data_IF_717215072083
#
_entry.id   IF_717215072083
#
_cell.length_a   1.000
_cell.length_b   1.000
_cell.length_c   1.000
_cell.angle_alpha   90.00
_cell.angle_beta   90.00
_cell.angle_gamma   90.00
#
_symmetry.space_group_name_H-M   'P 1'
#
loop_
_entity.id
_entity.type
_entity.pdbx_description
1 polymer ?
#
# COMPACT_ATOMS: atom_id res chain seq x y z
N UNK A 1 -2.24 -12.42 -12.80
CA UNK A 1 -1.49 -11.92 -12.63
C UNK A 1 -2.46 -10.75 -12.42
N UNK A 2 -2.77 -9.90 -11.15
CA UNK A 2 -3.40 -9.09 -10.39
C UNK A 2 -2.75 -7.37 -11.35
N UNK A 3 -3.68 -6.76 -11.95
CA UNK A 3 -3.68 -5.44 -12.16
C UNK A 3 -3.45 -4.22 -11.17
N UNK A 4 -3.17 -3.36 -11.30
CA UNK A 4 -3.04 -2.16 -10.17
C UNK A 4 -2.72 -1.27 -10.68
N UNK A 5 -3.35 -0.49 -10.83
CA UNK A 5 -3.28 1.37 -11.05
C UNK A 5 -3.12 2.51 -9.53
N UNK A 6 -2.55 3.45 -9.92
CA UNK A 6 -1.84 4.57 -9.35
C UNK A 6 -1.61 5.51 -10.15
N UNK A 7 -3.10 6.66 -9.81
CA UNK A 7 -3.25 8.11 -10.70
C UNK A 7 -2.55 8.84 -9.75
N UNK A 8 -2.45 9.93 -10.84
CA UNK A 8 -1.71 11.25 -10.52
C UNK A 8 -2.52 12.39 -9.22
N UNK A 9 -4.10 11.73 -8.90
CA UNK A 9 -4.83 12.57 -8.42
C UNK A 9 -4.80 12.33 -6.94
N UNK A 10 -5.18 10.80 -6.37
CA UNK A 10 -4.71 10.58 -5.79
C UNK A 10 -3.85 9.54 -4.83
N UNK A 11 -2.98 9.07 -6.25
CA UNK A 11 -1.85 8.02 -5.53
C UNK A 11 -1.02 8.83 -5.51
N UNK A 12 -0.97 10.52 -4.90
CA UNK A 12 -0.15 11.07 -4.19
C UNK A 12 0.57 10.33 -2.78
N UNK A 13 1.67 10.65 -1.90
CA UNK A 13 1.96 10.31 -0.90
C UNK A 13 1.63 11.04 -0.01
N UNK A 14 0.65 10.21 1.25
CA UNK A 14 0.21 10.22 2.35
C UNK A 14 0.78 10.29 3.56
N UNK A 15 1.23 10.73 4.30
CA UNK A 15 2.20 10.85 5.71
C UNK A 15 1.11 11.21 6.80
N UNK A 16 1.27 10.11 7.65
CA UNK A 16 0.25 9.84 8.87
C UNK A 16 1.50 9.94 9.94
N UNK A 17 1.74 10.83 11.27
CA UNK A 17 2.66 10.34 12.16
C UNK A 17 1.39 9.93 13.68
N UNK A 18 1.41 8.88 13.69
CA UNK A 18 0.69 8.77 15.30
C UNK A 18 2.07 8.37 16.06
N UNK A 19 2.09 9.03 17.49
CA UNK A 19 2.52 9.00 18.85
C UNK A 19 1.64 7.60 19.27
N UNK A 20 2.99 6.65 19.43
CA UNK A 20 2.75 5.31 20.33
C UNK A 20 2.41 5.98 21.60
N UNK A 21 0.90 5.60 22.29
CA UNK A 21 0.48 5.52 23.72
C UNK A 21 1.86 4.90 24.42
N UNK A 22 2.44 3.74 24.01
CA UNK A 22 3.12 2.77 24.92
C UNK A 22 4.60 3.33 25.42
N UNK A 23 4.96 4.15 24.17
CA UNK A 23 6.69 4.04 23.89
C UNK A 23 6.65 5.74 24.00
N UNK A 24 5.60 6.41 23.98
CA UNK A 24 5.79 8.28 23.47
C UNK A 24 6.67 8.16 22.33
N UNK A 25 7.08 6.89 20.99
CA UNK A 25 7.73 7.00 19.47
C UNK A 25 6.36 7.55 18.76
N UNK A 26 6.98 8.43 17.89
CA UNK A 26 6.36 8.79 16.63
C UNK A 26 6.83 7.94 15.51
N UNK A 27 5.47 7.20 15.24
CA UNK A 27 5.46 6.39 14.31
C UNK A 27 4.78 7.23 12.58
N UNK A 28 5.79 6.96 12.11
CA UNK A 28 5.38 7.76 10.61
C UNK A 28 4.86 6.76 9.98
N UNK A 29 3.74 6.77 9.35
CA UNK A 29 2.96 5.71 8.23
C UNK A 29 3.10 6.79 7.01
N UNK A 30 3.35 5.66 5.98
CA UNK A 30 3.63 6.67 4.60
C UNK A 30 2.48 5.45 3.75
N UNK A 31 1.46 6.28 3.07
CA UNK A 31 0.58 5.58 2.75
C UNK A 31 0.29 5.91 1.03
N UNK A 32 -0.12 5.14 0.30
CA UNK A 32 -0.41 5.67 -1.18
C UNK A 32 -1.85 4.92 -1.49
N UNK A 33 -2.90 5.79 -2.33
CA UNK A 33 -4.19 4.58 -2.43
C UNK A 33 -3.85 4.54 -3.78
N UNK A 34 -4.37 3.16 -4.22
CA UNK A 34 -4.19 2.38 -5.20
C UNK A 34 -5.48 1.73 -5.53
N UNK A 35 -5.37 0.82 -6.96
CA UNK A 35 -6.80 0.85 -7.29
C UNK A 35 -6.20 -0.52 -8.26
N UNK A 36 -7.32 -1.76 -7.52
CA UNK A 36 -6.96 -3.16 -7.85
C UNK A 36 -7.90 -3.74 -8.28
N UNK A 37 -7.27 -4.21 -10.37
CA UNK A 37 -8.46 -5.11 -10.58
C UNK A 37 -8.87 -6.45 -10.44
N UNK A 38 -9.52 -7.02 -9.62
CA UNK A 38 -9.79 -8.50 -9.30
C UNK A 38 -10.99 -9.24 -9.70
N UNK A 39 -11.35 -8.48 -11.29
CA UNK A 39 -12.46 -9.12 -11.84
C UNK A 39 -13.95 -8.73 -11.74
N UNK A 40 -14.15 -7.04 -10.62
CA UNK A 40 -15.47 -7.17 -10.65
C UNK A 40 -15.61 -5.59 -11.73
N UNK A 41 -17.19 -5.25 -11.99
CA UNK A 41 -16.90 -4.56 -12.93
C UNK A 41 -16.12 -2.96 -13.20
N UNK A 42 -15.91 -2.48 -11.47
CA UNK A 42 -15.57 -1.51 -11.49
C UNK A 42 -13.91 -2.06 -10.67
N UNK A 43 -12.60 -1.19 -10.81
CA UNK A 43 -11.64 -1.47 -9.77
C UNK A 43 -11.60 -1.00 -8.26
N UNK A 44 -11.38 -1.92 -6.94
CA UNK A 44 -11.50 -1.03 -5.91
C UNK A 44 -10.17 -0.81 -5.42
N UNK A 45 -10.76 0.38 -4.65
CA UNK A 45 -9.39 1.07 -3.84
C UNK A 45 -9.25 0.33 -2.85
N UNK A 46 -7.78 0.74 -2.56
CA UNK A 46 -7.22 0.29 -1.79
C UNK A 46 -5.63 1.03 -1.19
N UNK A 47 -4.90 0.71 -0.36
CA UNK A 47 -4.28 1.72 0.62
C UNK A 47 -2.65 0.66 0.41
N UNK A 48 -1.77 1.38 -0.47
CA UNK A 48 -0.52 0.71 -0.38
C UNK A 48 0.42 1.49 0.94
N UNK A 49 1.05 0.49 1.64
CA UNK A 49 1.45 1.00 2.88
C UNK A 49 3.55 1.25 2.22
N UNK A 50 4.23 2.34 2.36
CA UNK A 50 5.18 2.24 2.11
C UNK A 50 6.84 1.86 2.79
N UNK A 51 7.57 1.52 2.66
CA UNK A 51 8.26 1.69 4.07
C UNK A 51 9.36 3.31 4.14
N UNK A 52 9.87 3.25 4.93
CA UNK A 52 10.03 4.44 5.84
C UNK A 52 11.19 5.00 4.60
N UNK A 53 12.27 4.46 3.79
CA UNK A 53 13.11 5.02 2.93
C UNK A 53 12.38 4.69 1.38
N UNK A 54 11.38 3.93 1.34
CA UNK A 54 10.81 4.14 -0.05
C UNK A 54 10.39 5.26 -0.78
N UNK A 55 10.81 5.32 -1.71
CA UNK A 55 10.22 6.29 -3.13
C UNK A 55 8.77 6.08 -3.53
N UNK A 56 7.87 6.95 -3.62
CA UNK A 56 6.41 6.40 -3.75
C UNK A 56 6.57 5.93 -5.43
N UNK A 57 5.51 4.98 -5.72
CA UNK A 57 5.57 4.54 -6.90
C UNK A 57 4.71 6.05 -7.51
N UNK A 58 5.37 6.14 -9.30
CA UNK A 58 4.92 6.89 -10.08
C UNK A 58 2.97 6.23 -10.85
N UNK A 59 2.63 7.29 -11.07
CA UNK A 59 0.99 6.96 -11.25
C UNK A 59 1.79 6.04 -12.87
N UNK A 60 0.92 5.09 -12.98
CA UNK A 60 0.74 4.15 -14.00
C UNK A 60 0.25 2.71 -13.50
N UNK A 61 0.17 1.80 -14.25
CA UNK A 61 -0.09 0.30 -14.23
C UNK A 61 0.62 -0.28 -13.53
N UNK A 62 0.72 -1.32 -12.46
CA UNK A 62 1.56 -2.38 -11.80
C UNK A 62 1.26 -3.60 -11.41
N UNK A 63 2.08 -4.67 -11.35
CA UNK A 63 1.56 -5.85 -11.24
C UNK A 63 2.45 -6.54 -9.07
N UNK A 64 1.31 -7.04 -8.69
CA UNK A 64 2.14 -7.46 -7.64
C UNK A 64 3.42 -8.40 -7.64
N UNK A 65 4.70 -8.04 -7.27
CA UNK A 65 5.98 -8.96 -7.27
C UNK A 65 5.38 -10.34 -6.65
N UNK A 66 6.12 -11.49 -7.14
CA UNK A 66 5.31 -12.84 -6.02
C UNK A 66 5.99 -12.49 -4.62
N UNK A 67 7.10 -12.00 -4.47
CA UNK A 67 7.61 -11.56 -3.01
C UNK A 67 6.51 -10.80 -2.27
N UNK A 68 5.43 -10.74 -2.80
CA UNK A 68 4.58 -10.20 -2.17
C UNK A 68 3.44 -10.86 -1.17
N UNK A 69 3.96 -12.21 -1.61
CA UNK A 69 3.09 -13.38 -1.16
C UNK A 69 3.86 -14.39 0.27
N UNK A 70 3.57 -14.54 1.45
CA UNK A 70 3.78 -14.95 2.13
C UNK A 70 2.74 -15.89 2.63
N UNK A 71 3.47 -17.29 2.69
CA UNK A 71 2.63 -18.53 3.03
C UNK A 71 2.53 -18.67 5.11
N UNK A 72 1.51 -18.12 5.34
CA UNK A 72 1.25 -18.08 6.89
C UNK A 72 1.03 -19.47 7.29
N UNK A 73 2.26 -20.05 8.91
CA UNK A 73 1.96 -21.36 8.77
C UNK A 73 1.11 -21.32 10.53
N UNK A 74 -0.16 -21.79 10.14
CA UNK A 74 -1.40 -21.74 11.25
C UNK A 74 -1.21 -22.92 12.35
N UNK A 75 -0.21 -21.47 13.81
CA UNK A 75 0.17 -22.45 14.99
C UNK A 75 -1.23 -22.69 15.88
N UNK A 76 -1.57 -23.98 15.97
CA UNK A 76 -2.47 -24.27 16.92
C UNK A 76 -2.11 -24.27 18.26
#
# INVERSE_FOLDING_TARGET
MIKIEINDIDGKLNSKQVVSKSTGEILTFREQVAYIYNGGVYPEKFIIQLDKDASPYAAGFYTLDDSSFTVGILVY
#
